data_IF_708004619745
#
_entry.id   IF_708004619745
#
_cell.length_a   1.000
_cell.length_b   1.000
_cell.length_c   1.000
_cell.angle_alpha   90.00
_cell.angle_beta   90.00
_cell.angle_gamma   90.00
#
_symmetry.space_group_name_H-M   'P 1'
#
loop_
_entity.id
_entity.type
_entity.pdbx_description
1 polymer ?
#
# COMPACT_ATOMS: atom_id res chain seq x y z
N UNK A 1 -26.64 -27.72 -45.36
CA UNK A 1 -26.52 -27.15 -44.21
C UNK A 1 -27.91 -26.89 -43.05
N UNK A 2 -28.90 -27.39 -43.54
CA UNK A 2 -30.36 -27.87 -42.50
C UNK A 2 -29.84 -28.60 -41.17
N UNK A 3 -29.26 -29.71 -41.81
CA UNK A 3 -28.60 -30.69 -40.65
C UNK A 3 -27.99 -30.29 -39.17
N UNK A 4 -27.10 -29.09 -39.34
CA UNK A 4 -26.04 -28.56 -38.38
C UNK A 4 -27.42 -27.40 -37.60
N UNK A 5 -28.07 -26.68 -38.04
CA UNK A 5 -29.10 -25.81 -37.41
C UNK A 5 -29.58 -26.79 -36.24
N UNK A 6 -30.33 -28.32 -36.81
CA UNK A 6 -31.07 -29.27 -35.46
C UNK A 6 -29.89 -29.74 -34.59
N UNK A 7 -29.06 -29.63 -34.95
CA UNK A 7 -28.33 -30.28 -33.69
C UNK A 7 -27.89 -29.17 -32.51
N UNK A 8 -27.47 -28.03 -33.25
CA UNK A 8 -27.30 -27.12 -32.18
C UNK A 8 -28.54 -26.24 -31.41
N UNK A 9 -30.20 -26.77 -32.16
CA UNK A 9 -31.19 -26.64 -30.97
C UNK A 9 -31.51 -27.57 -30.15
N UNK A 10 -31.21 -28.80 -30.29
CA UNK A 10 -31.31 -29.12 -29.29
C UNK A 10 -30.10 -29.65 -28.53
N UNK A 11 -29.29 -29.44 -28.45
CA UNK A 11 -28.25 -28.85 -27.38
C UNK A 11 -28.63 -27.76 -26.48
N UNK A 12 -29.12 -26.71 -26.93
CA UNK A 12 -29.54 -25.61 -26.21
C UNK A 12 -30.80 -25.40 -25.50
N UNK A 13 -31.51 -26.43 -26.10
CA UNK A 13 -32.64 -26.87 -25.28
C UNK A 13 -32.53 -27.59 -24.51
N UNK A 14 -31.88 -29.09 -24.12
CA UNK A 14 -31.13 -29.72 -22.89
C UNK A 14 -30.22 -29.03 -21.99
N UNK A 15 -29.40 -27.90 -22.46
CA UNK A 15 -28.60 -27.50 -21.43
C UNK A 15 -29.41 -26.35 -20.44
N UNK A 16 -30.65 -25.62 -21.12
CA UNK A 16 -31.96 -24.97 -20.81
C UNK A 16 -32.71 -25.47 -19.14
N UNK A 17 -33.27 -27.08 -19.66
CA UNK A 17 -33.95 -27.69 -19.11
C UNK A 17 -33.04 -28.24 -17.62
N UNK A 18 -31.94 -28.75 -18.08
CA UNK A 18 -30.70 -28.80 -16.93
C UNK A 18 -30.42 -28.12 -15.66
N UNK A 19 -30.11 -26.95 -16.31
CA UNK A 19 -29.66 -25.74 -15.40
C UNK A 19 -31.39 -25.13 -14.49
N UNK A 20 -32.48 -25.49 -14.98
CA UNK A 20 -33.59 -25.17 -13.93
C UNK A 20 -33.98 -26.43 -12.89
N UNK A 21 -33.58 -27.38 -13.51
CA UNK A 21 -33.77 -28.55 -12.35
C UNK A 21 -33.02 -28.55 -11.33
N UNK A 22 -31.42 -28.30 -11.63
CA UNK A 22 -30.41 -27.85 -10.71
C UNK A 22 -30.98 -26.75 -9.84
N UNK A 23 -31.56 -25.75 -10.39
CA UNK A 23 -31.85 -24.30 -9.45
C UNK A 23 -32.60 -24.59 -8.60
N UNK A 24 -34.05 -25.19 -8.56
CA UNK A 24 -34.94 -25.62 -8.01
C UNK A 24 -34.57 -26.22 -6.61
N UNK A 25 -33.95 -28.05 -6.96
CA UNK A 25 -33.42 -28.57 -5.96
C UNK A 25 -32.72 -27.80 -4.99
N UNK A 26 -31.64 -26.86 -5.41
CA UNK A 26 -30.66 -26.18 -4.56
C UNK A 26 -32.08 -24.62 -3.45
N UNK A 27 -32.67 -24.70 -4.05
CA UNK A 27 -33.42 -23.51 -3.11
C UNK A 27 -34.43 -24.41 -2.66
N UNK A 28 -34.99 -25.51 -3.01
CA UNK A 28 -35.90 -26.25 -1.73
C UNK A 28 -35.37 -27.54 -1.04
N UNK A 29 -34.25 -27.61 -1.08
CA UNK A 29 -33.22 -28.06 0.00
C UNK A 29 -32.66 -26.93 1.31
N UNK A 30 -32.58 -25.49 0.52
CA UNK A 30 -31.98 -24.81 1.47
C UNK A 30 -33.18 -24.02 2.29
N UNK A 31 -34.18 -24.12 1.54
CA UNK A 31 -35.55 -23.62 2.29
C UNK A 31 -35.99 -24.88 3.32
N UNK A 32 -35.72 -26.15 2.77
CA UNK A 32 -35.97 -27.35 4.19
C UNK A 32 -35.06 -27.43 5.18
N UNK A 33 -33.92 -26.96 4.91
CA UNK A 33 -33.20 -26.88 5.95
C UNK A 33 -33.18 -25.78 7.18
N UNK A 34 -34.28 -24.63 6.36
CA UNK A 34 -34.41 -23.59 7.42
C UNK A 34 -35.40 -23.52 8.28
N UNK A 35 -36.35 -24.56 8.40
CA UNK A 35 -37.30 -24.48 9.32
C UNK A 35 -37.66 -25.57 9.91
N UNK A 36 -36.44 -26.24 10.27
CA UNK A 36 -36.29 -27.52 11.59
C UNK A 36 -35.43 -27.14 12.50
N UNK A 37 -35.05 -25.55 13.10
CA UNK A 37 -34.17 -25.29 14.08
C UNK A 37 -35.32 -24.43 14.64
N UNK A 38 -36.12 -24.81 15.59
CA UNK A 38 -37.16 -24.42 16.35
C UNK A 38 -36.72 -25.08 18.10
N UNK A 39 -35.85 -24.61 18.76
CA UNK A 39 -35.18 -24.89 20.27
C UNK A 39 -34.10 -24.52 20.07
N UNK A 40 -33.55 -23.71 21.20
CA UNK A 40 -32.24 -22.94 21.13
C UNK A 40 -32.59 -21.69 20.48
N UNK A 41 -32.79 -20.44 20.85
CA UNK A 41 -32.58 -19.80 22.42
C UNK A 41 -31.71 -18.68 22.21
N UNK A 42 -31.74 -17.66 21.70
CA UNK A 42 -31.11 -16.90 22.23
C UNK A 42 -29.62 -16.49 21.22
N UNK A 43 -29.28 -15.25 20.70
CA UNK A 43 -27.77 -14.81 20.78
C UNK A 43 -27.35 -14.99 19.24
N UNK A 44 -28.03 -14.55 18.39
CA UNK A 44 -27.17 -14.57 16.78
C UNK A 44 -27.73 -13.47 15.83
N UNK A 45 -27.13 -12.17 17.22
CA UNK A 45 -27.62 -10.69 16.88
C UNK A 45 -25.52 -10.21 17.34
N UNK A 46 -24.83 -10.97 17.09
CA UNK A 46 -23.65 -10.40 18.03
C UNK A 46 -22.51 -11.49 16.88
N UNK A 47 -22.41 -11.07 15.54
CA UNK A 47 -21.38 -11.17 14.54
C UNK A 47 -20.67 -10.28 14.11
N UNK A 48 -20.90 -8.81 14.61
CA UNK A 48 -19.69 -7.92 14.49
C UNK A 48 -18.72 -8.56 15.37
N UNK A 49 -18.03 -9.85 15.54
CA UNK A 49 -16.82 -9.64 16.05
C UNK A 49 -15.86 -8.90 15.29
N UNK A 50 -15.89 -7.65 15.50
CA UNK A 50 -14.21 -6.65 15.03
C UNK A 50 -13.30 -7.47 15.19
N UNK A 51 -12.28 -7.46 14.43
CA UNK A 51 -11.32 -8.44 14.70
C UNK A 51 -10.56 -7.21 15.65
N UNK A 52 -11.03 -7.70 17.22
CA UNK A 52 -10.84 -6.79 18.52
C UNK A 52 -9.70 -6.79 18.70
N UNK A 53 -8.68 -5.43 17.91
CA UNK A 53 -7.46 -5.61 18.24
C UNK A 53 -6.90 -5.61 19.08
N UNK A 54 -5.58 -6.15 19.70
CA UNK A 54 -5.25 -6.33 20.94
C UNK A 54 -5.16 -5.11 22.05
N UNK A 55 -5.17 -5.22 23.18
CA UNK A 55 -5.74 -4.59 24.35
C UNK A 55 -5.17 -3.24 24.36
N UNK A 56 -3.95 -2.88 23.90
CA UNK A 56 -2.99 -2.02 23.32
C UNK A 56 -3.16 -1.52 22.25
N UNK A 57 -3.76 -2.06 21.05
CA UNK A 57 -3.63 -1.59 19.88
C UNK A 57 -4.82 -0.72 19.35
N UNK A 58 -4.45 0.70 18.41
CA UNK A 58 -5.26 1.43 17.92
C UNK A 58 -5.71 1.33 16.89
N UNK A 59 -6.90 1.20 16.83
CA UNK A 59 -7.76 0.56 15.32
C UNK A 59 -7.82 2.39 14.38
N UNK A 60 -7.55 1.92 13.47
CA UNK A 60 -7.57 3.25 12.48
C UNK A 60 -8.79 2.47 11.19
N UNK A 61 -9.47 3.12 11.10
CA UNK A 61 -10.95 3.23 9.61
C UNK A 61 -10.15 3.36 8.74
N UNK A 62 -10.26 3.30 7.69
CA UNK A 62 -9.53 3.48 6.72
C UNK A 62 -10.49 4.32 5.69
N UNK A 63 -9.93 5.24 5.38
CA UNK A 63 -11.11 6.28 4.51
C UNK A 63 -10.72 6.32 3.09
N UNK A 64 -11.57 6.93 2.10
CA UNK A 64 -11.09 6.84 0.39
C UNK A 64 -9.75 7.62 0.70
N UNK A 65 -9.41 6.97 -0.42
CA UNK A 65 -7.96 7.55 -0.59
C UNK A 65 -6.82 6.61 0.13
N UNK A 66 -7.00 6.15 1.15
CA UNK A 66 -6.08 5.58 2.13
C UNK A 66 -5.22 4.27 1.58
N UNK A 67 -3.94 4.03 1.83
CA UNK A 67 -3.00 3.00 1.66
C UNK A 67 -2.91 2.33 3.15
N UNK A 68 -2.77 1.18 2.73
CA UNK A 68 -1.79 0.72 4.00
C UNK A 68 -0.39 0.65 4.48
N UNK A 69 0.02 0.86 3.52
CA UNK A 69 1.90 1.93 3.57
C UNK A 69 1.52 3.33 4.11
N UNK A 70 0.07 3.93 3.71
CA UNK A 70 0.15 5.91 4.72
C UNK A 70 0.00 5.59 5.97
N UNK A 71 -0.77 3.94 6.37
CA UNK A 71 -1.43 3.89 7.64
C UNK A 71 -0.31 3.33 8.67
N UNK A 72 0.97 2.63 8.08
CA UNK A 72 1.74 2.37 8.87
C UNK A 72 2.71 2.93 8.63
N UNK A 73 2.90 3.98 8.05
CA UNK A 73 3.92 5.00 7.80
C UNK A 73 3.87 6.21 9.08
N UNK A 74 2.23 5.97 9.74
CA UNK A 74 1.61 7.22 10.41
C UNK A 74 1.64 6.19 12.00
N UNK A 75 1.57 4.78 11.59
CA UNK A 75 1.95 4.19 12.61
C UNK A 75 3.46 4.06 13.21
N UNK A 76 4.58 4.49 12.02
CA UNK A 76 6.06 4.25 12.05
C UNK A 76 6.18 2.64 12.17
N UNK A 77 5.45 2.11 11.59
CA UNK A 77 5.78 0.43 11.30
C UNK A 77 6.02 0.35 9.28
N UNK A 78 5.81 -0.60 8.97
CA UNK A 78 5.73 -1.33 7.72
C UNK A 78 4.57 -1.65 7.24
N UNK A 79 4.29 -1.87 6.11
CA UNK A 79 2.85 -1.95 5.48
C UNK A 79 3.08 -3.62 5.51
N UNK A 80 4.22 -4.17 5.50
CA UNK A 80 4.55 -5.62 5.55
C UNK A 80 3.78 -6.28 6.72
N UNK A 81 4.70 -5.44 7.66
CA UNK A 81 4.62 -6.26 9.17
C UNK A 81 2.86 -5.55 9.76
N UNK A 82 2.19 -4.13 9.09
CA UNK A 82 0.85 -3.98 9.39
C UNK A 82 -0.25 -5.21 8.92
N UNK A 83 0.31 -5.29 7.31
CA UNK A 83 -0.23 -6.31 6.83
C UNK A 83 -0.43 -7.76 7.36
N UNK A 84 0.78 -8.61 7.99
CA UNK A 84 0.71 -9.82 8.82
C UNK A 84 0.24 -9.27 10.03
N UNK A 85 -0.05 -8.16 10.87
CA UNK A 85 -0.37 -8.31 11.95
C UNK A 85 -1.89 -8.08 11.75
N UNK A 86 -2.69 -7.44 10.53
CA UNK A 86 -4.00 -7.53 10.55
C UNK A 86 -4.44 -9.27 9.29
N UNK A 87 -3.46 -9.54 9.34
CA UNK A 87 -3.94 -10.99 8.75
C UNK A 87 -4.51 -10.22 6.72
N UNK A 88 -3.93 -9.30 6.46
CA UNK A 88 -4.38 -9.22 5.01
C UNK A 88 -4.10 -10.12 3.86
N UNK A 89 -4.87 -10.85 3.53
CA UNK A 89 -4.47 -11.80 2.32
C UNK A 89 -3.55 -10.49 0.79
N UNK A 90 -4.12 -9.65 0.69
CA UNK A 90 -3.54 -8.70 -0.09
C UNK A 90 -3.42 -7.44 0.52
N UNK A 91 -1.83 -7.42 0.98
CA UNK A 91 -1.21 -5.78 1.58
C UNK A 91 -1.59 -4.64 0.74
N UNK A 92 -1.98 -5.20 -0.80
CA UNK A 92 -1.85 -3.61 -1.49
C UNK A 92 -3.53 -3.56 -1.80
N UNK A 93 -4.38 -4.24 -0.80
CA UNK A 93 -5.58 -4.21 -1.06
C UNK A 93 -6.72 -3.52 0.86
N UNK A 94 -6.66 -2.39 1.03
CA UNK A 94 -7.21 -2.27 1.67
C UNK A 94 -9.11 -1.46 1.34
N UNK A 95 -9.83 -1.96 1.84
CA UNK A 95 -11.40 -1.36 1.95
C UNK A 95 -11.75 -0.18 2.28
N UNK A 96 -12.69 0.53 2.03
CA UNK A 96 -13.13 2.18 2.97
C UNK A 96 -13.99 1.79 4.18
N UNK A 97 -14.20 1.82 5.61
CA UNK A 97 -14.39 1.60 6.25
C UNK A 97 -13.47 -0.41 6.97
N UNK A 98 -12.72 -0.47 6.73
CA UNK A 98 -12.39 -1.46 7.04
C UNK A 98 -11.13 -0.95 8.46
N UNK A 99 -11.61 -2.09 9.58
CA UNK A 99 -10.51 -1.59 10.49
C UNK A 99 -9.00 -2.25 10.33
N UNK A 100 -7.74 -1.65 10.54
CA UNK A 100 -6.88 -1.99 10.67
C UNK A 100 -6.16 -1.58 12.29
N UNK A 101 -6.18 -2.65 12.87
CA UNK A 101 -5.14 -3.30 14.08
C UNK A 101 -3.85 -2.53 13.96
N UNK A 102 -3.24 -1.29 14.84
CA UNK A 102 -1.79 -0.47 15.09
C UNK A 102 -1.63 -1.22 16.34
N UNK A 103 -0.74 -1.98 16.37
CA UNK A 103 0.14 -2.34 17.38
C UNK A 103 0.58 -1.47 18.22
N UNK A 104 -0.20 -0.97 19.29
CA UNK A 104 0.35 -0.33 20.38
C UNK A 104 1.82 -0.50 20.94
N UNK A 105 3.11 0.05 20.93
CA UNK A 105 4.23 -0.34 21.76
C UNK A 105 4.53 -1.36 22.42
N UNK A 106 5.04 -2.32 21.60
CA UNK A 106 4.84 -3.20 22.53
C UNK A 106 5.41 -4.97 21.40
N UNK A 107 5.64 -4.81 20.22
CA UNK A 107 5.81 -6.14 19.24
C UNK A 107 6.67 -5.15 18.15
N UNK A 108 7.99 -5.63 18.35
CA UNK A 108 8.64 -5.51 17.34
C UNK A 108 10.33 -5.97 18.23
N UNK A 109 10.21 -6.90 19.30
CA UNK A 109 11.84 -7.63 19.58
C UNK A 109 11.59 -9.19 19.46
N UNK A 110 12.08 -9.53 18.27
CA UNK A 110 12.53 -11.10 18.26
C UNK A 110 13.34 -10.49 17.31
N UNK A 111 14.89 -9.92 17.34
CA UNK A 111 15.69 -10.89 18.37
C UNK A 111 16.43 -11.79 17.58
N UNK A 112 17.53 -11.32 16.65
CA UNK A 112 18.48 -11.76 16.42
C UNK A 112 19.98 -11.42 16.93
N UNK A 113 20.70 -12.16 17.27
CA UNK A 113 21.45 -11.85 18.41
C UNK A 113 23.22 -12.13 17.73
N UNK A 114 23.63 -10.39 17.68
CA UNK A 114 25.23 -10.63 17.40
C UNK A 114 25.55 -10.08 18.21
N UNK A 115 26.44 -9.89 19.13
CA UNK A 115 27.43 -9.62 20.26
C UNK A 115 28.55 -8.75 19.51
N UNK A 116 28.38 -7.48 20.13
CA UNK A 116 30.02 -6.77 20.35
C UNK A 116 29.64 -5.64 21.00
N UNK A 117 30.16 -5.64 22.21
CA UNK A 117 31.28 -4.37 22.86
C UNK A 117 30.96 -3.16 23.80
N UNK A 118 29.68 -3.31 24.29
CA UNK A 118 30.04 -1.88 25.65
C UNK A 118 31.25 -0.85 25.13
N UNK A 119 31.00 0.55 25.75
CA UNK A 119 30.88 1.03 26.91
C UNK A 119 30.18 2.26 27.09
N UNK A 120 29.30 3.14 27.98
CA UNK A 120 28.73 4.13 28.55
C UNK A 120 28.31 5.62 28.62
N UNK A 121 26.73 5.83 28.68
CA UNK A 121 26.30 6.68 29.21
C UNK A 121 26.67 8.22 29.30
N UNK A 122 26.12 9.02 28.37
CA UNK A 122 25.65 10.40 28.90
C UNK A 122 24.45 10.92 28.21
N UNK A 123 23.43 10.72 28.72
CA UNK A 123 22.05 11.16 28.01
C UNK A 123 22.12 12.76 26.62
N UNK A 124 21.49 12.23 25.99
CA UNK A 124 20.71 13.45 25.32
C UNK A 124 19.30 12.73 24.22
N UNK A 125 18.62 12.91 23.88
CA UNK A 125 17.66 12.34 22.98
C UNK A 125 18.44 12.33 21.82
N UNK A 126 18.02 11.13 20.73
CA UNK A 126 17.95 10.85 19.39
C UNK A 126 19.32 10.30 19.07
N UNK A 127 18.92 9.28 18.93
CA UNK A 127 19.96 8.34 18.15
C UNK A 127 19.33 8.16 16.72
N UNK A 128 19.59 8.95 15.72
CA UNK A 128 19.41 8.71 14.15
C UNK A 128 20.02 8.02 13.52
N UNK A 129 20.03 6.50 13.43
CA UNK A 129 20.62 5.63 12.50
C UNK A 129 21.51 6.51 11.88
N UNK A 130 22.35 6.07 11.02
CA UNK A 130 23.08 6.97 10.12
C UNK A 130 22.25 6.13 9.07
N UNK A 131 22.03 7.54 8.27
CA UNK A 131 20.87 7.00 6.86
C UNK A 131 22.08 6.25 5.47
N UNK A 132 21.22 5.39 5.33
CA UNK A 132 22.26 4.28 4.73
C UNK A 132 22.42 5.27 3.19
N UNK A 133 23.33 5.07 2.37
CA UNK A 133 23.30 5.66 1.74
C UNK A 133 23.18 4.77 0.13
N UNK A 134 23.26 4.91 -1.19
CA UNK A 134 23.31 4.23 -2.53
C UNK A 134 24.30 4.37 -2.81
N UNK A 135 25.47 3.76 -3.64
CA UNK A 135 26.40 3.82 -4.21
C UNK A 135 26.17 4.38 -5.67
N UNK A 136 25.22 4.15 -6.77
CA UNK A 136 24.98 4.57 -7.79
C UNK A 136 23.34 4.75 -7.97
N UNK A 137 23.29 5.15 -9.54
CA UNK A 137 21.58 4.92 -9.47
C UNK A 137 21.51 3.83 -10.83
N UNK A 138 20.43 2.71 -10.22
CA UNK A 138 20.26 1.06 -10.57
C UNK A 138 18.90 1.75 -11.58
N UNK A 139 18.60 1.90 -10.96
CA UNK A 139 17.03 1.90 -12.18
C UNK A 139 17.22 2.62 -13.41
N UNK A 140 16.08 1.45 -14.22
CA UNK A 140 16.10 1.62 -15.48
C UNK A 140 15.79 3.15 -15.93
N UNK A 141 16.19 4.10 -17.36
CA UNK A 141 15.99 4.79 -18.08
C UNK A 141 14.75 4.87 -18.69
N UNK A 142 13.95 5.11 -19.25
CA UNK A 142 13.46 6.39 -18.55
C UNK A 142 12.65 6.57 -16.62
N UNK A 143 12.66 5.63 -16.57
CA UNK A 143 11.99 5.34 -15.28
C UNK A 143 11.28 6.79 -14.43
N UNK A 144 10.47 6.81 -13.82
CA UNK A 144 10.50 7.84 -13.04
C UNK A 144 10.92 8.02 -11.39
N UNK A 145 11.89 6.35 -10.97
CA UNK A 145 12.29 5.98 -9.93
C UNK A 145 14.10 6.49 -10.57
N UNK A 146 14.20 6.05 -12.05
CA UNK A 146 16.15 6.77 -12.09
C UNK A 146 15.71 8.07 -12.37
N UNK A 147 14.75 9.04 -12.57
CA UNK A 147 14.79 10.49 -12.70
C UNK A 147 15.42 10.95 -11.19
N UNK A 148 14.13 10.33 -10.46
CA UNK A 148 14.57 10.75 -9.00
C UNK A 148 15.37 10.43 -8.54
N UNK A 149 16.44 9.22 -8.28
CA UNK A 149 17.19 8.72 -7.73
C UNK A 149 18.72 9.31 -8.51
N UNK A 150 18.78 9.79 -9.80
CA UNK A 150 19.60 10.66 -10.48
C UNK A 150 19.51 12.58 -9.95
N UNK A 151 18.29 12.92 -9.76
CA UNK A 151 18.06 14.53 -9.35
C UNK A 151 18.46 14.24 -8.25
N UNK A 152 18.29 13.21 -7.15
CA UNK A 152 18.09 13.86 -5.58
C UNK A 152 19.87 13.60 -5.50
N UNK A 153 20.49 13.10 -6.38
CA UNK A 153 22.11 12.96 -6.30
C UNK A 153 22.61 14.34 -6.87
N UNK A 154 22.43 14.82 -7.80
CA UNK A 154 22.70 16.25 -8.40
C UNK A 154 22.30 17.22 -7.31
N UNK A 155 21.25 17.55 -6.24
CA UNK A 155 21.03 17.87 -5.39
C UNK A 155 21.57 17.93 -4.33
N UNK A 156 21.73 16.65 -3.51
CA UNK A 156 22.44 16.28 -2.27
C UNK A 156 23.72 15.51 -2.01
N UNK A 157 23.95 14.81 -3.18
CA UNK A 157 25.22 14.42 -3.54
C UNK A 157 25.45 12.88 -3.06
N UNK A 158 24.14 11.93 -2.89
CA UNK A 158 23.87 10.65 -2.29
C UNK A 158 22.63 9.83 -3.44
N UNK A 159 23.06 8.73 -3.56
CA UNK A 159 22.10 8.15 -4.08
C UNK A 159 20.72 7.41 -2.89
N UNK A 160 19.47 7.08 -3.21
CA UNK A 160 19.17 6.06 -2.92
C UNK A 160 19.43 4.70 -2.44
N UNK A 161 19.58 4.26 -1.33
CA UNK A 161 20.26 2.93 -1.23
C UNK A 161 19.49 1.38 -1.36
N UNK A 162 18.04 1.68 -1.98
CA UNK A 162 17.21 0.84 -2.25
C UNK A 162 17.34 0.21 -3.66
N UNK A 163 17.52 -0.70 -4.26
CA UNK A 163 17.26 -1.38 -6.06
C UNK A 163 16.35 -1.36 -6.76
N UNK A 164 16.45 -1.92 -7.72
CA UNK A 164 15.62 -1.84 -8.89
C UNK A 164 14.12 -2.47 -8.68
N UNK A 165 14.40 -3.16 -8.10
CA UNK A 165 13.13 -4.08 -7.22
C UNK A 165 12.13 -3.43 -6.33
N UNK A 166 11.78 -1.88 -6.38
CA UNK A 166 11.30 -1.66 -6.01
C UNK A 166 10.86 -0.51 -6.61
N UNK A 167 9.39 -0.51 -6.83
CA UNK A 167 8.01 0.12 -7.45
C UNK A 167 8.49 1.66 -7.03
N UNK A 168 7.50 2.65 -7.47
CA UNK A 168 7.78 3.92 -6.83
C UNK A 168 6.58 3.93 -5.30
N UNK A 169 5.62 3.36 -5.38
CA UNK A 169 5.05 3.21 -4.01
C UNK A 169 5.95 2.77 -3.28
N UNK A 170 7.07 1.81 -3.45
CA UNK A 170 7.27 1.33 -2.02
C UNK A 170 8.70 2.28 -1.16
N UNK A 171 9.05 3.26 -2.37
CA UNK A 171 9.96 4.72 -1.59
C UNK A 171 10.38 4.84 -0.81
N UNK A 172 8.95 4.94 0.44
CA UNK A 172 8.80 5.17 1.83
C UNK A 172 8.98 4.40 2.70
N UNK A 173 8.51 3.12 2.31
CA UNK A 173 8.93 1.89 3.16
C UNK A 173 10.19 1.44 2.77
N UNK A 174 10.97 1.68 2.04
CA UNK A 174 12.01 1.65 1.61
C UNK A 174 13.19 2.71 2.49
N UNK A 175 12.76 3.75 2.18
CA UNK A 175 13.10 5.30 3.41
C UNK A 175 13.02 4.63 4.72
N UNK A 176 12.16 4.04 5.34
CA UNK A 176 11.97 3.76 6.46
C UNK A 176 13.46 2.56 7.08
N UNK A 177 13.30 1.54 5.93
CA UNK A 177 14.17 0.29 6.19
C UNK A 177 15.65 0.48 5.68
N UNK A 178 15.75 1.64 5.49
CA UNK A 178 16.99 2.30 5.38
C UNK A 178 17.44 3.37 5.94
N UNK A 179 16.60 4.05 7.20
CA UNK A 179 16.84 5.58 8.25
C UNK A 179 16.28 6.85 7.52
N UNK A 180 16.04 6.72 6.10
CA UNK A 180 15.85 8.01 6.07
C UNK A 180 14.09 8.53 6.28
N UNK A 181 14.25 9.67 6.22
CA UNK A 181 13.07 10.63 7.03
C UNK A 181 12.11 10.74 5.88
N UNK A 182 11.06 10.57 6.27
CA UNK A 182 9.22 10.54 5.60
C UNK A 182 8.73 11.66 6.53
N UNK A 183 8.44 12.49 4.88
CA UNK A 183 7.68 13.71 5.93
C UNK A 183 6.22 13.49 4.67
N UNK A 184 5.16 14.03 5.18
CA UNK A 184 3.80 13.90 4.94
C UNK A 184 3.89 16.00 4.99
N UNK A 185 4.63 16.71 5.41
CA UNK A 185 4.27 17.80 4.87
C UNK A 185 5.83 18.04 3.89
N UNK A 186 5.22 19.13 2.86
CA UNK A 186 6.05 19.46 1.70
C UNK A 186 7.69 19.68 2.62
N UNK A 187 8.42 19.10 1.47
CA UNK A 187 9.98 19.54 2.25
C UNK A 187 10.96 19.32 0.45
N UNK A 188 11.46 20.62 0.38
CA UNK A 188 11.93 21.10 -0.99
C UNK A 188 13.11 20.36 -0.86
N UNK A 189 13.39 19.92 -2.26
CA UNK A 189 14.44 18.98 -2.58
C UNK A 189 14.33 17.66 -2.27
N UNK A 190 13.25 16.97 -1.46
CA UNK A 190 12.76 15.29 -1.22
C UNK A 190 12.27 14.80 -2.29
N UNK A 191 12.75 13.69 -1.96
CA UNK A 191 11.76 12.79 -3.71
C UNK A 191 10.16 12.88 -3.27
N UNK A 192 9.35 13.33 -3.60
CA UNK A 192 8.37 13.15 -3.37
C UNK A 192 7.45 11.34 -3.78
N UNK A 193 6.87 10.74 -3.18
CA UNK A 193 6.53 9.78 -3.59
C UNK A 193 4.87 9.39 -3.39
N UNK A 194 4.48 9.70 -4.32
CA UNK A 194 2.58 9.30 -5.03
C UNK A 194 2.29 8.01 -5.00
N UNK A 195 1.46 7.60 -3.99
CA UNK A 195 0.70 6.28 -3.88
C UNK A 195 0.34 5.70 -5.20
N UNK A 196 -0.23 4.75 -5.28
CA UNK A 196 -1.08 4.40 -6.53
C UNK A 196 -2.76 4.81 -6.67
N UNK A 197 -2.74 5.61 -7.89
CA UNK A 197 -3.62 6.34 -7.94
C UNK A 197 -4.23 7.61 -7.88
N UNK A 198 -2.85 8.10 -6.82
CA UNK A 198 -3.03 9.20 -6.39
C UNK A 198 -2.85 10.37 -7.68
N UNK A 199 -2.93 11.55 -7.81
CA UNK A 199 -3.04 12.69 -8.83
C UNK A 199 -2.56 11.97 -9.80
N UNK A 200 -3.09 10.92 -10.68
CA UNK A 200 -2.70 10.71 -11.72
C UNK A 200 -1.83 9.60 -11.46
N UNK A 201 -1.22 9.17 -10.84
CA UNK A 201 0.06 8.01 -10.53
C UNK A 201 -0.72 7.32 -10.97
N UNK A 202 0.00 5.96 -12.01
CA UNK A 202 -0.36 4.68 -12.32
C UNK A 202 -0.47 3.67 -10.90
N UNK A 203 -0.62 2.38 -11.20
CA UNK A 203 -0.92 1.19 -10.19
C UNK A 203 1.03 1.01 -9.32
N UNK A 204 2.03 1.54 -10.15
CA UNK A 204 2.82 1.20 -9.12
C UNK A 204 3.50 2.82 -8.38
N UNK A 205 2.46 3.90 -8.40
CA UNK A 205 2.54 4.64 -7.68
C UNK A 205 3.61 5.62 -8.67
N UNK A 206 4.11 7.19 -8.59
CA UNK A 206 5.11 7.62 -9.03
C UNK A 206 5.89 8.22 -7.80
N UNK A 207 7.08 8.59 -8.80
CA UNK A 207 8.00 9.25 -7.80
C UNK A 207 8.72 10.44 -8.61
N UNK A 208 9.29 11.40 -8.05
CA UNK A 208 9.52 12.59 -8.49
C UNK A 208 10.42 13.65 -7.51
N UNK A 209 11.09 14.72 -7.99
CA UNK A 209 11.57 15.75 -7.33
C UNK A 209 10.84 16.77 -6.88
N UNK A 210 10.70 17.41 -5.69
CA UNK A 210 10.23 18.46 -4.91
C UNK A 210 11.02 19.64 -5.57
N UNK A 211 11.28 20.19 -6.48
CA UNK A 211 11.94 21.26 -6.81
C UNK A 211 11.69 22.13 -5.95
N UNK A 212 10.41 22.76 -6.09
CA UNK A 212 9.63 23.95 -5.09
C UNK A 212 8.33 23.51 -4.38
N UNK A 213 8.47 24.50 -3.30
CA UNK A 213 6.84 24.49 -2.76
C UNK A 213 6.13 26.18 -3.14
N UNK A 214 5.21 25.96 -3.88
CA UNK A 214 4.51 26.92 -3.86
C UNK A 214 3.54 27.89 -3.36
N UNK A 215 3.39 28.63 -3.50
CA UNK A 215 2.51 30.05 -2.34
C UNK A 215 1.62 29.26 -1.94
N UNK A 216 0.96 28.92 -2.84
CA UNK A 216 -0.08 28.37 -2.51
C UNK A 216 -0.46 27.42 -1.75
N UNK A 217 0.88 26.42 -1.45
CA UNK A 217 0.88 24.90 -1.10
C UNK A 217 1.62 23.72 -1.68
N UNK A 218 1.06 24.05 -2.70
CA UNK A 218 1.47 23.02 -4.16
C UNK A 218 2.81 22.74 -4.50
N UNK A 219 3.23 22.16 -4.84
CA UNK A 219 4.60 21.34 -4.97
C UNK A 219 4.79 20.96 -6.93
N UNK A 220 5.64 21.95 -7.23
CA UNK A 220 6.58 21.73 -8.56
C UNK A 220 7.24 20.82 -8.39
N UNK A 221 7.02 19.53 -9.55
CA UNK A 221 7.76 18.28 -9.00
C UNK A 221 8.11 17.93 -10.45
N UNK A 222 9.78 17.60 -10.45
CA UNK A 222 10.30 17.00 -11.90
C UNK A 222 10.31 15.94 -11.64
N UNK A 223 10.01 14.84 -13.48
CA UNK A 223 9.70 13.94 -13.03
C UNK A 223 10.05 13.24 -14.80
N UNK A 224 10.57 12.64 -14.26
CA UNK A 224 10.55 11.13 -16.64
C UNK A 224 9.64 10.17 -16.10
N UNK A 225 9.02 10.02 -17.06
CA UNK A 225 8.26 8.82 -17.54
C UNK A 225 6.74 9.63 -17.25
N UNK A 226 6.43 10.60 -17.20
CA UNK A 226 5.15 11.08 -16.92
C UNK A 226 4.63 11.67 -18.05
N UNK A 227 2.96 11.51 -18.47
CA UNK A 227 2.59 11.65 -20.01
C UNK A 227 3.25 11.55 -20.91
N UNK A 228 3.01 12.05 -22.05
CA UNK A 228 3.38 10.88 -23.47
C UNK A 228 4.56 10.99 -23.80
N UNK A 229 5.44 11.78 -23.15
CA UNK A 229 7.01 11.50 -23.57
C UNK A 229 8.32 11.10 -22.61
N UNK A 230 8.25 9.42 -22.54
CA UNK A 230 8.80 9.04 -21.35
C UNK A 230 9.95 9.30 -20.86
N UNK A 231 10.77 9.75 -21.65
CA UNK A 231 12.20 9.73 -21.92
C UNK A 231 12.77 11.50 -21.10
N UNK A 232 11.30 12.17 -21.38
CA UNK A 232 11.63 13.11 -21.01
C UNK A 232 11.18 14.19 -19.99
N UNK A 233 12.50 14.98 -18.87
CA UNK A 233 12.07 15.98 -17.78
C UNK A 233 10.64 16.45 -17.68
N UNK A 234 9.73 16.18 -17.49
CA UNK A 234 8.50 17.30 -17.14
C UNK A 234 8.16 17.77 -15.52
N UNK A 235 7.49 18.90 -15.56
CA UNK A 235 7.17 19.54 -14.65
C UNK A 235 5.86 19.33 -14.30
N UNK A 236 5.44 19.03 -13.22
CA UNK A 236 4.02 18.42 -12.59
C UNK A 236 3.42 19.14 -11.06
N UNK A 237 2.70 20.11 -11.29
CA UNK A 237 2.03 20.72 -10.45
C UNK A 237 1.03 19.18 -9.47
N UNK A 238 1.69 18.85 -7.93
CA UNK A 238 1.44 17.88 -7.14
C UNK A 238 0.54 18.76 -5.65
N UNK A 239 -0.62 18.38 -5.68
CA UNK A 239 -1.02 19.08 -4.16
C UNK A 239 -0.47 18.49 -2.37
N UNK A 240 -0.26 18.64 -1.63
CA UNK A 240 0.38 17.74 -0.55
C UNK A 240 -1.06 17.24 0.22
N UNK A 241 -1.25 16.19 0.57
CA UNK A 241 -2.37 15.57 1.10
C UNK A 241 -2.51 13.59 1.10
N UNK A 242 -3.69 12.93 1.29
CA UNK A 242 -3.60 11.82 1.39
C UNK A 242 -2.64 11.16 0.02
N UNK A 243 -1.88 10.79 0.50
CA UNK A 243 -0.96 9.55 -0.74
C UNK A 243 0.29 10.26 -1.24
N UNK A 244 0.41 11.32 -0.35
CA UNK A 244 1.74 12.12 -0.87
C UNK A 244 2.56 12.20 0.23
N UNK A 245 3.80 11.75 0.07
CA UNK A 245 4.70 11.23 1.10
C UNK A 245 6.33 12.11 0.47
N UNK A 246 7.06 12.54 1.22
CA UNK A 246 8.58 13.34 0.95
C UNK A 246 9.89 12.55 1.46
N UNK A 247 10.59 11.88 1.08
CA UNK A 247 11.55 10.99 1.19
C UNK A 247 13.05 11.61 1.39
N UNK A 248 13.89 11.83 2.26
CA UNK A 248 15.04 12.70 2.58
C UNK A 248 16.35 11.81 3.84
#
# INVERSE_FOLDING_TARGET
MQKYYQKAWQYCKQHRTTSIVAGHVVVLTVLALALLTTSFGGSMFSAFAASSCGPNDKTYVVKSGDTLSQIAGQAGTTYSKLADYNKLSDPNVIYIDQHICIPGNGASSNGDNSNSGSTTNTGTIGYTAPVVKGTGNYFAFPQCTWWANKRYHELHGVYVPWTTNSNAYQWVDRAHDNGWRVSYTPVQGAVIVLQPYVQGAGGLGHVGIAEKINADGTVSVSNTNWGANPTSVTYTTITPGSGVAFVY
#
